data_IF_941796525363
#
_entry.id   IF_941796525363
#
_cell.length_a   1.000
_cell.length_b   1.000
_cell.length_c   1.000
_cell.angle_alpha   90.00
_cell.angle_beta   90.00
_cell.angle_gamma   90.00
#
_symmetry.space_group_name_H-M   'P 1'
#
loop_
_entity.id
_entity.type
_entity.pdbx_description
1 polymer ?
#
# COMPACT_ATOMS: atom_id res chain seq x y z
N UNK A 1 12.85 13.88 -23.84
CA UNK A 1 11.73 14.00 -23.75
C UNK A 1 11.24 13.91 -22.52
N UNK A 2 9.61 14.61 -22.20
CA UNK A 2 9.31 14.26 -21.35
C UNK A 2 8.26 12.99 -21.33
N UNK A 3 8.52 11.95 -20.36
CA UNK A 3 7.39 11.16 -20.06
C UNK A 3 5.72 11.35 -20.58
N UNK A 4 5.73 12.11 -20.47
CA UNK A 4 3.63 12.28 -20.27
C UNK A 4 3.79 12.77 -21.90
N UNK A 5 4.34 13.66 -22.47
CA UNK A 5 4.21 14.06 -24.11
C UNK A 5 4.99 12.22 -24.73
N UNK A 6 5.17 11.80 -24.54
CA UNK A 6 5.29 10.03 -25.36
C UNK A 6 4.58 9.52 -25.35
N UNK A 7 4.08 9.78 -24.01
CA UNK A 7 2.83 8.68 -24.01
C UNK A 7 1.31 9.35 -24.67
N UNK A 8 1.06 10.46 -24.61
CA UNK A 8 0.17 11.40 -25.39
C UNK A 8 0.19 11.21 -27.04
N UNK A 9 1.84 11.41 -27.51
CA UNK A 9 2.06 10.94 -28.87
C UNK A 9 1.46 9.76 -29.16
N UNK A 10 1.97 8.59 -28.55
CA UNK A 10 1.48 6.87 -28.62
C UNK A 10 0.20 6.74 -28.72
N UNK A 11 -0.87 7.74 -28.04
CA UNK A 11 -2.55 7.51 -27.98
C UNK A 11 -2.86 7.88 -29.33
N UNK A 12 -2.01 8.90 -29.65
CA UNK A 12 -2.65 9.50 -30.93
C UNK A 12 -2.41 8.64 -31.98
N UNK A 13 -1.00 8.50 -32.46
CA UNK A 13 -0.41 7.61 -33.34
C UNK A 13 -0.55 6.34 -33.29
N UNK A 14 -1.35 5.77 -31.85
CA UNK A 14 -1.51 3.94 -31.95
C UNK A 14 -0.31 3.94 -31.80
N UNK A 15 0.79 3.94 -31.50
CA UNK A 15 2.06 2.87 -31.09
C UNK A 15 1.75 2.46 -30.15
N UNK A 16 2.83 1.42 -30.09
CA UNK A 16 3.01 1.01 -28.82
C UNK A 16 4.22 1.37 -27.93
N UNK A 17 4.67 1.36 -26.43
CA UNK A 17 5.70 1.67 -26.00
C UNK A 17 5.90 0.51 -25.41
N UNK A 18 7.36 0.64 -25.86
CA UNK A 18 8.01 -0.19 -24.38
C UNK A 18 8.42 0.51 -23.45
N UNK A 19 7.86 -0.03 -21.77
CA UNK A 19 8.13 0.82 -20.66
C UNK A 19 8.87 -0.28 -19.51
N UNK A 20 9.42 0.03 -18.88
CA UNK A 20 9.76 -0.73 -17.80
C UNK A 20 8.76 0.40 -16.57
N UNK A 21 7.91 -0.68 -15.83
CA UNK A 21 7.44 -0.49 -14.89
C UNK A 21 8.07 -0.95 -13.50
N UNK A 22 7.97 0.51 -12.58
CA UNK A 22 8.74 0.25 -11.37
C UNK A 22 7.55 -0.02 -10.21
N UNK A 23 5.90 -0.24 -10.56
CA UNK A 23 5.03 -0.40 -9.45
C UNK A 23 4.65 -1.69 -9.25
N UNK A 24 3.60 -2.37 -8.64
CA UNK A 24 3.33 -3.80 -8.94
C UNK A 24 4.10 -4.72 -7.66
N UNK A 25 3.65 -6.21 -8.40
CA UNK A 25 3.76 -7.03 -7.88
C UNK A 25 5.65 -7.55 -9.34
N UNK A 26 5.50 -7.20 -9.89
CA UNK A 26 6.89 -6.99 -10.69
C UNK A 26 7.56 -5.69 -11.17
N UNK A 27 8.08 -4.83 -10.00
CA UNK A 27 8.58 -3.84 -10.68
C UNK A 27 10.05 -4.18 -11.22
N UNK A 28 10.46 -3.02 -12.25
CA UNK A 28 11.26 -3.51 -13.04
C UNK A 28 11.50 -4.09 -14.60
N UNK A 29 10.13 -5.22 -13.94
CA UNK A 29 9.73 -5.65 -15.60
C UNK A 29 9.39 -4.81 -16.55
N UNK A 30 10.23 -4.84 -18.21
CA UNK A 30 10.18 -4.55 -19.11
C UNK A 30 8.33 -5.01 -19.81
N UNK A 31 7.80 -4.10 -20.05
CA UNK A 31 6.71 -4.45 -20.61
C UNK A 31 6.43 -3.44 -22.33
N UNK A 32 5.64 -4.74 -23.16
CA UNK A 32 5.28 -3.97 -23.98
C UNK A 32 3.82 -3.13 -23.86
N UNK A 33 3.08 -2.64 -24.03
CA UNK A 33 1.91 -1.77 -23.73
C UNK A 33 1.39 -0.94 -25.47
N UNK A 34 0.02 -0.82 -25.34
CA UNK A 34 -0.09 -0.01 -26.11
C UNK A 34 -1.43 1.04 -25.29
N UNK A 35 -1.10 2.41 -25.38
CA UNK A 35 -1.64 3.35 -24.54
C UNK A 35 -2.56 3.96 -25.13
N UNK A 36 -4.08 3.56 -24.09
CA UNK A 36 -5.28 3.72 -24.54
C UNK A 36 -5.73 5.34 -23.99
N UNK A 37 -5.58 5.73 -23.03
CA UNK A 37 -5.74 7.19 -22.67
C UNK A 37 -4.71 7.44 -21.55
N UNK A 38 -4.87 8.29 -20.82
CA UNK A 38 -4.34 9.36 -19.61
C UNK A 38 -5.14 10.19 -18.99
N UNK A 39 -5.00 9.91 -17.97
CA UNK A 39 -6.04 11.14 -16.78
C UNK A 39 -5.50 10.90 -15.23
N UNK A 40 -5.05 12.09 -14.34
CA UNK A 40 -5.16 11.94 -13.74
C UNK A 40 -3.45 11.56 -12.66
N UNK A 41 -2.66 11.37 -13.58
CA UNK A 41 -1.19 11.00 -13.63
C UNK A 41 -1.42 9.28 -14.04
N UNK A 42 -2.45 8.48 -14.49
CA UNK A 42 -2.89 7.46 -14.74
C UNK A 42 -2.92 7.18 -16.67
N UNK A 43 -2.51 6.01 -16.76
CA UNK A 43 -2.66 5.38 -18.25
C UNK A 43 -2.99 4.20 -17.93
N UNK A 44 -4.31 4.08 -18.74
CA UNK A 44 -5.03 3.15 -19.13
C UNK A 44 -4.44 2.50 -20.33
N UNK A 45 -3.75 1.02 -20.64
CA UNK A 45 -3.14 0.36 -21.47
C UNK A 45 -3.25 -0.88 -21.42
N UNK A 46 -3.63 -1.48 -22.72
CA UNK A 46 -3.23 -2.98 -23.14
C UNK A 46 -1.77 -3.51 -22.88
N UNK A 47 -2.24 -4.08 -21.87
CA UNK A 47 -0.36 -4.91 -21.34
C UNK A 47 -0.35 -6.28 -22.40
N UNK A 48 0.46 -6.31 -23.42
CA UNK A 48 1.27 -7.94 -23.80
C UNK A 48 1.04 -8.74 -23.66
N UNK A 49 2.20 -8.39 -22.32
CA UNK A 49 2.84 -9.52 -21.68
C UNK A 49 1.20 -10.65 -21.08
N UNK A 50 0.30 -9.90 -20.68
CA UNK A 50 -1.27 -10.52 -19.80
C UNK A 50 -2.28 -10.32 -20.52
N UNK A 51 -2.44 -9.95 -22.14
CA UNK A 51 -3.48 -9.82 -22.48
C UNK A 51 -4.38 -8.86 -22.05
N UNK A 52 -4.42 -8.11 -21.44
CA UNK A 52 -5.48 -7.32 -20.46
C UNK A 52 -4.96 -5.93 -20.56
N UNK A 53 -6.76 -4.95 -20.04
CA UNK A 53 -6.23 -3.66 -20.31
C UNK A 53 -5.76 -3.81 -18.67
N UNK A 54 -5.18 -2.84 -17.99
CA UNK A 54 -4.19 -2.28 -17.13
C UNK A 54 -4.51 -1.02 -16.88
N UNK A 55 -4.33 -0.55 -15.63
CA UNK A 55 -4.05 0.83 -15.26
C UNK A 55 -2.36 1.20 -14.68
N UNK A 56 -1.79 2.13 -15.36
CA UNK A 56 -0.30 2.08 -14.87
C UNK A 56 -0.31 3.36 -14.24
N UNK A 57 0.44 3.73 -13.44
CA UNK A 57 0.63 5.78 -12.45
C UNK A 57 2.11 5.74 -13.49
N UNK A 58 1.56 6.98 -14.36
CA UNK A 58 2.91 8.01 -14.74
C UNK A 58 4.14 7.62 -14.48
N UNK A 59 4.08 8.50 -12.83
CA UNK A 59 5.44 8.56 -12.58
C UNK A 59 6.46 7.10 -11.98
N UNK A 60 5.12 5.84 -12.50
CA UNK A 60 6.18 4.58 -12.04
C UNK A 60 6.60 4.07 -13.32
N UNK A 61 6.48 4.82 -14.71
CA UNK A 61 6.63 4.50 -15.88
C UNK A 61 7.71 5.36 -15.87
N UNK A 62 8.90 4.22 -16.95
CA UNK A 62 9.60 4.65 -17.53
C UNK A 62 9.56 4.14 -18.75
N UNK A 63 9.91 5.17 -20.03
CA UNK A 63 9.91 4.45 -21.25
C UNK A 63 11.08 4.26 -22.04
N UNK A 64 11.37 2.86 -22.67
CA UNK A 64 12.37 2.31 -23.17
C UNK A 64 12.51 3.16 -24.75
N UNK A 65 13.49 3.74 -25.15
CA UNK A 65 13.49 3.97 -26.80
C UNK A 65 14.43 3.00 -27.47
N UNK A 66 14.65 3.34 -28.92
CA UNK A 66 15.01 2.51 -29.93
C UNK A 66 16.58 1.45 -28.88
N UNK A 67 17.44 2.68 -28.58
CA UNK A 67 18.39 2.26 -28.26
C UNK A 67 18.69 1.75 -27.28
N UNK A 68 17.61 1.21 -26.47
CA UNK A 68 17.53 1.28 -25.31
C UNK A 68 17.35 2.27 -23.74
N UNK A 69 17.81 3.22 -24.24
CA UNK A 69 17.96 4.57 -23.32
C UNK A 69 16.16 4.72 -22.22
N UNK A 70 16.30 4.94 -21.21
CA UNK A 70 15.06 4.99 -20.07
C UNK A 70 14.78 6.49 -19.83
N UNK A 71 13.45 7.11 -20.11
CA UNK A 71 13.20 7.82 -19.72
C UNK A 71 13.60 8.28 -18.17
N UNK A 72 13.81 9.56 -17.51
CA UNK A 72 14.18 9.71 -16.52
C UNK A 72 12.66 9.75 -15.59
N UNK A 73 12.75 9.01 -14.31
CA UNK A 73 11.61 8.97 -13.28
C UNK A 73 12.33 9.40 -11.58
N UNK A 74 11.35 10.52 -11.29
CA UNK A 74 12.02 11.05 -9.86
C UNK A 74 11.13 9.53 -8.91
N UNK A 75 10.41 8.61 -9.47
CA UNK A 75 10.29 7.29 -8.72
C UNK A 75 11.14 6.91 -7.99
N UNK A 76 11.56 6.81 -6.57
CA UNK A 76 12.02 5.59 -5.91
C UNK A 76 11.59 4.86 -5.85
N UNK A 77 12.12 3.98 -5.87
CA UNK A 77 11.81 2.15 -5.58
C UNK A 77 11.37 2.28 -4.42
N UNK A 78 10.27 1.39 -3.78
CA UNK A 78 9.62 1.29 -2.54
C UNK A 78 11.17 -0.15 -2.04
N UNK A 79 11.21 0.21 -0.62
CA UNK A 79 12.31 -0.46 0.01
C UNK A 79 11.84 -1.65 0.09
N UNK A 80 12.55 -3.03 -0.30
CA UNK A 80 12.69 -4.24 -0.16
C UNK A 80 13.05 -4.82 1.42
N UNK A 81 12.11 -5.13 1.33
CA UNK A 81 11.80 -5.66 3.11
C UNK A 81 12.08 -7.52 2.89
N UNK A 82 12.73 -7.78 3.89
CA UNK A 82 12.88 -9.58 3.77
C UNK A 82 11.00 -10.04 3.92
N UNK A 83 10.77 -11.73 3.58
CA UNK A 83 9.63 -12.08 3.89
C UNK A 83 9.64 -12.45 5.92
N UNK A 84 8.70 -11.80 6.34
CA UNK A 84 8.26 -12.22 7.28
C UNK A 84 6.77 -12.93 7.84
N UNK A 85 7.19 -13.72 8.30
CA UNK A 85 6.37 -15.00 8.95
C UNK A 85 5.32 -14.19 10.10
N UNK A 86 5.64 -13.41 11.30
CA UNK A 86 5.24 -13.07 12.28
C UNK A 86 5.32 -12.04 12.41
N UNK A 87 4.78 -10.94 13.16
CA UNK A 87 4.66 -9.97 14.04
C UNK A 87 6.21 -9.77 14.50
N UNK A 88 6.59 -10.78 15.28
CA UNK A 88 7.62 -10.91 16.20
C UNK A 88 9.11 -10.79 15.23
N UNK A 89 9.45 -11.28 14.07
CA UNK A 89 10.33 -11.03 13.18
C UNK A 89 10.23 -9.09 12.20
N UNK A 90 8.80 -9.11 12.39
CA UNK A 90 8.73 -7.45 11.81
C UNK A 90 9.46 -6.75 12.58
N UNK A 91 8.64 -6.85 14.33
CA UNK A 91 9.07 -6.00 15.53
C UNK A 91 10.96 -6.10 15.49
N UNK A 92 11.72 -7.42 15.42
CA UNK A 92 12.82 -7.47 15.56
C UNK A 92 13.85 -6.77 14.61
N UNK A 93 13.00 -6.44 13.07
CA UNK A 93 13.87 -6.04 11.99
C UNK A 93 13.59 -4.64 12.20
N UNK A 94 12.54 -3.96 12.73
CA UNK A 94 11.87 -2.63 13.03
C UNK A 94 12.36 -1.86 13.75
N UNK A 95 12.58 -2.20 14.86
CA UNK A 95 12.68 -2.19 16.44
C UNK A 95 13.57 -1.02 16.49
N UNK A 96 14.76 -0.93 16.06
CA UNK A 96 15.56 0.20 16.25
C UNK A 96 15.23 1.05 15.51
N UNK A 97 15.00 0.87 14.39
CA UNK A 97 14.89 1.93 13.35
C UNK A 97 13.93 2.73 13.53
N UNK A 98 13.06 2.01 14.49
CA UNK A 98 11.51 3.17 14.86
C UNK A 98 11.89 4.05 16.29
N UNK A 99 12.49 3.48 17.30
CA UNK A 99 12.92 3.91 17.91
C UNK A 99 14.36 5.56 17.78
N UNK A 100 15.12 5.27 16.85
CA UNK A 100 15.69 6.01 16.26
C UNK A 100 15.08 7.19 15.62
N UNK A 101 13.88 7.05 14.91
CA UNK A 101 12.78 7.80 14.74
C UNK A 101 12.35 8.82 15.87
N UNK A 102 12.34 8.70 17.18
CA UNK A 102 11.72 9.12 17.83
C UNK A 102 10.62 8.04 18.81
N UNK A 103 10.42 7.22 17.97
CA UNK A 103 8.90 6.53 18.27
C UNK A 103 9.10 5.70 19.84
N UNK A 104 7.82 6.15 20.61
CA UNK A 104 7.70 4.60 21.55
C UNK A 104 6.96 3.42 20.64
N UNK A 105 7.87 2.32 20.91
CA UNK A 105 6.98 1.33 19.84
C UNK A 105 6.61 0.19 21.10
N UNK A 106 5.12 -0.13 20.89
CA UNK A 106 4.28 -1.13 21.65
C UNK A 106 4.30 -2.51 20.37
N UNK A 107 4.51 -3.95 21.41
CA UNK A 107 4.39 -4.70 20.64
C UNK A 107 3.65 -5.76 21.20
N UNK A 108 2.79 -6.69 20.33
CA UNK A 108 1.91 -7.85 20.81
C UNK A 108 2.31 -9.01 19.96
N UNK A 109 2.10 -10.01 20.44
CA UNK A 109 1.80 -10.91 18.95
C UNK A 109 1.42 -11.19 18.00
N UNK A 110 0.18 -10.10 17.96
CA UNK A 110 -0.42 -10.26 16.72
C UNK A 110 -0.66 -8.82 16.40
N UNK A 111 0.24 -7.42 16.77
CA UNK A 111 0.24 -6.37 16.15
C UNK A 111 1.34 -5.58 16.70
N UNK A 112 1.93 -4.79 16.28
CA UNK A 112 2.85 -3.46 16.25
C UNK A 112 2.22 -1.99 16.28
N UNK A 113 2.40 -1.20 17.22
CA UNK A 113 2.14 0.05 17.08
C UNK A 113 3.07 1.04 17.30
N UNK A 114 2.58 2.22 16.77
CA UNK A 114 3.95 3.60 17.34
C UNK A 114 3.21 4.41 17.59
N UNK A 115 3.80 4.96 19.24
CA UNK A 115 3.27 6.22 19.92
C UNK A 115 3.93 7.50 20.20
N UNK A 116 3.40 8.56 19.35
CA UNK A 116 4.21 9.87 20.12
C UNK A 116 4.85 9.75 22.00
N UNK A 117 5.40 10.43 21.95
CA UNK A 117 5.63 11.06 23.88
C UNK A 117 5.15 12.15 24.27
N UNK A 118 4.23 12.41 25.25
CA UNK A 118 3.84 13.51 25.47
C UNK A 118 5.40 14.11 26.35
N UNK A 119 5.24 15.43 26.61
CA UNK A 119 6.18 16.44 26.89
C UNK A 119 7.09 16.12 28.43
N UNK A 120 6.25 15.15 29.13
CA UNK A 120 6.68 14.58 30.47
C UNK A 120 7.28 13.53 30.11
N UNK A 121 7.50 12.72 28.57
CA UNK A 121 8.04 11.54 28.02
C UNK A 121 7.49 10.37 28.23
N UNK A 122 6.28 10.41 28.90
CA UNK A 122 5.23 9.18 28.66
C UNK A 122 4.26 8.64 27.12
N UNK A 123 4.18 7.65 27.51
CA UNK A 123 3.85 7.26 25.52
C UNK A 123 2.88 7.69 25.53
N UNK A 124 1.79 8.52 24.98
CA UNK A 124 0.23 8.30 24.08
C UNK A 124 -0.37 6.98 24.65
N UNK A 125 -1.72 7.12 24.71
CA UNK A 125 -2.59 5.92 24.48
C UNK A 125 -3.05 5.42 22.98
N UNK A 126 -3.34 6.29 22.54
CA UNK A 126 -3.47 5.97 21.27
C UNK A 126 -2.12 6.38 20.18
N UNK A 127 -1.99 5.24 19.41
CA UNK A 127 -1.11 5.06 18.19
C UNK A 127 -1.15 5.77 17.33
N UNK A 128 -0.31 6.37 16.81
CA UNK A 128 -0.35 7.29 15.28
C UNK A 128 -0.07 6.02 14.41
N UNK A 129 0.57 5.25 14.12
CA UNK A 129 0.38 3.93 13.07
C UNK A 129 0.60 2.78 13.79
N UNK A 130 -0.14 2.14 13.49
CA UNK A 130 -0.48 0.57 14.04
C UNK A 130 -0.78 -0.36 12.83
N UNK A 131 -0.24 -1.59 12.54
CA UNK A 131 -0.75 -3.03 12.31
C UNK A 131 -0.65 -4.09 13.08
N UNK A 132 -1.89 -5.03 12.78
CA UNK A 132 -2.62 -5.88 13.82
C UNK A 132 -3.28 -7.15 12.67
N UNK A 133 -2.97 -8.32 13.08
CA UNK A 133 -4.10 -9.24 12.72
C UNK A 133 -5.33 -9.51 13.20
N UNK A 134 -6.29 -9.17 12.50
CA UNK A 134 -7.68 -9.05 12.92
C UNK A 134 -8.56 -10.24 11.68
N UNK A 135 -8.73 -11.26 12.17
CA UNK A 135 -9.16 -12.58 11.50
C UNK A 135 -10.58 -12.34 11.14
N UNK A 136 -11.33 -11.74 11.88
CA UNK A 136 -13.03 -11.71 11.22
C UNK A 136 -13.57 -10.43 11.93
N UNK A 137 -14.92 -10.70 10.97
CA UNK A 137 -15.81 -9.61 11.06
C UNK A 137 -17.13 -9.91 11.52
N UNK A 138 -17.76 -9.23 12.50
CA UNK A 138 -19.35 -9.47 13.00
C UNK A 138 -20.11 -8.35 12.25
N UNK A 139 -21.07 -8.51 11.59
CA UNK A 139 -21.79 -7.56 11.49
C UNK A 139 -23.27 -8.14 11.93
N UNK A 140 -24.18 -7.24 12.42
CA UNK A 140 -25.25 -7.06 13.43
C UNK A 140 -26.07 -6.83 12.21
N UNK A 141 -27.41 -7.77 12.53
CA UNK A 141 -28.26 -7.91 11.84
C UNK A 141 -29.79 -7.14 12.52
N UNK A 142 -30.49 -6.33 12.17
CA UNK A 142 -31.77 -6.61 12.86
C UNK A 142 -33.02 -7.17 11.57
N UNK A 143 -33.22 -8.35 12.61
CA UNK A 143 -34.64 -8.77 12.32
C UNK A 143 -35.96 -8.46 13.56
N UNK A 144 -36.79 -8.05 12.50
CA UNK A 144 -37.78 -8.12 13.31
C UNK A 144 -38.99 -8.99 13.00
N UNK A 145 -39.42 -9.60 14.26
CA UNK A 145 -40.58 -11.04 14.34
C UNK A 145 -41.52 -10.35 13.90
N UNK A 146 -42.57 -10.90 13.45
CA UNK A 146 -44.02 -11.13 12.91
C UNK A 146 -44.78 -9.81 14.30
N UNK A 147 -44.41 -9.77 15.23
CA UNK A 147 -44.69 -9.26 16.62
C UNK A 147 -43.95 -8.22 16.55
N UNK A 148 -43.71 -7.71 16.07
CA UNK A 148 -42.90 -6.27 15.87
C UNK A 148 -41.69 -6.66 17.60
N UNK A 149 -41.24 -7.55 17.66
CA UNK A 149 -40.16 -7.81 18.68
C UNK A 149 -38.50 -7.68 17.90
N UNK A 150 -37.68 -7.37 18.77
CA UNK A 150 -36.29 -7.14 17.98
C UNK A 150 -35.52 -8.54 18.36
N UNK A 151 -35.00 -9.03 17.54
CA UNK A 151 -33.76 -10.09 17.60
C UNK A 151 -33.00 -9.19 17.04
N UNK A 152 -31.23 -9.26 18.12
CA UNK A 152 -30.25 -9.15 17.30
C UNK A 152 -29.82 -10.60 16.40
N UNK A 153 -29.67 -10.49 15.61
CA UNK A 153 -28.50 -11.48 15.16
C UNK A 153 -27.12 -11.24 14.54
N UNK A 154 -26.34 -11.94 14.65
CA UNK A 154 -24.82 -11.58 14.69
C UNK A 154 -23.98 -12.43 13.96
N UNK A 155 -23.79 -11.86 12.83
CA UNK A 155 -23.03 -13.00 11.66
C UNK A 155 -21.36 -12.89 12.01
N UNK A 156 -20.47 -13.91 11.98
CA UNK A 156 -19.02 -13.97 12.28
C UNK A 156 -18.62 -14.09 10.71
N UNK A 157 -18.22 -13.68 10.37
CA UNK A 157 -17.85 -13.96 8.85
C UNK A 157 -15.67 -13.64 8.98
N UNK A 158 -14.66 -14.62 8.47
CA UNK A 158 -13.43 -14.69 7.92
C UNK A 158 -13.41 -13.22 6.88
N UNK A 159 -12.37 -11.99 7.36
CA UNK A 159 -11.81 -11.47 6.62
C UNK A 159 -10.86 -12.03 5.27
N UNK A 160 -11.23 -11.79 4.32
CA UNK A 160 -10.40 -11.43 2.69
C UNK A 160 -9.21 -10.93 3.16
N UNK A 161 -9.39 -10.09 3.71
CA UNK A 161 -7.55 -9.01 4.46
C UNK A 161 -7.45 -8.91 5.76
N UNK A 162 -7.10 -9.70 6.31
CA UNK A 162 -7.46 -10.25 7.96
C UNK A 162 -5.77 -8.97 8.05
N UNK A 163 -4.68 -8.70 7.47
CA UNK A 163 -3.79 -7.84 8.07
C UNK A 163 -4.42 -6.52 8.11
N UNK A 164 -4.48 -5.90 9.07
CA UNK A 164 -4.87 -4.29 9.33
C UNK A 164 -3.78 -3.40 9.39
N UNK A 165 -3.88 -2.45 8.70
CA UNK A 165 -3.18 -0.67 8.97
C UNK A 165 -4.35 0.02 9.53
N UNK A 166 -4.15 0.56 10.38
CA UNK A 166 -4.37 1.98 10.55
C UNK A 166 -3.25 3.20 11.16
N UNK A 167 -3.64 4.50 10.63
CA UNK A 167 -3.09 5.46 11.18
C UNK A 167 -3.66 6.71 10.88
N UNK A 168 -2.96 7.83 12.13
CA UNK A 168 -3.67 9.01 12.39
C UNK A 168 -3.93 9.75 11.25
N UNK A 169 -5.37 10.38 11.16
CA UNK A 169 -5.91 10.79 9.24
C UNK A 169 -6.00 9.90 8.34
N UNK A 170 -5.98 8.87 8.43
CA UNK A 170 -6.05 7.67 7.71
C UNK A 170 -7.17 6.63 7.63
N UNK A 171 -7.68 6.75 6.52
CA UNK A 171 -8.97 5.18 6.51
C UNK A 171 -8.23 4.11 6.58
N UNK A 172 -8.70 3.12 7.68
CA UNK A 172 -8.25 1.78 8.34
C UNK A 172 -8.09 1.31 6.98
N UNK A 173 -7.58 0.09 6.73
CA UNK A 173 -7.22 -0.48 5.45
C UNK A 173 -7.04 -2.00 5.73
N UNK A 174 -7.44 -3.24 4.92
CA UNK A 174 -7.05 -4.09 5.12
C UNK A 174 -5.92 -4.59 3.97
N UNK A 175 -4.84 -6.27 4.59
CA UNK A 175 -4.22 -6.28 3.13
C UNK A 175 -3.97 -8.16 3.28
N UNK A 176 -3.99 -8.97 1.84
CA UNK A 176 -3.66 -10.05 2.30
C UNK A 176 -2.62 -11.00 2.79
N UNK A 177 -1.80 -9.92 3.03
CA UNK A 177 -0.61 -10.71 3.28
C UNK A 177 0.25 -9.58 4.27
N UNK A 178 0.81 -10.07 5.26
CA UNK A 178 1.41 -9.40 6.40
C UNK A 178 2.48 -8.22 5.65
N UNK A 179 3.61 -8.63 4.81
CA UNK A 179 4.30 -7.80 4.05
C UNK A 179 4.01 -6.48 3.53
N UNK A 180 2.84 -6.91 2.59
CA UNK A 180 1.38 -4.89 2.08
C UNK A 180 1.44 -4.27 3.29
N UNK A 181 0.69 -4.95 4.41
CA UNK A 181 0.99 -4.58 5.66
C UNK A 181 1.63 -3.46 6.44
N UNK A 182 3.49 -4.17 6.57
CA UNK A 182 4.48 -3.82 6.57
C UNK A 182 4.97 -2.45 5.97
N UNK A 183 5.25 -2.97 4.69
CA UNK A 183 5.30 -1.71 3.85
C UNK A 183 4.38 -0.58 4.15
N UNK A 184 3.33 -0.63 3.99
CA UNK A 184 2.76 1.03 4.77
C UNK A 184 2.62 0.79 6.00
N UNK A 185 3.00 0.41 7.05
CA UNK A 185 3.49 0.75 8.50
C UNK A 185 4.84 1.71 8.08
N UNK A 186 5.89 1.27 7.71
CA UNK A 186 6.68 1.44 7.65
C UNK A 186 6.82 3.47 6.90
N UNK A 187 6.35 2.97 5.74
CA UNK A 187 5.89 4.31 4.99
C UNK A 187 5.26 5.42 6.09
N UNK A 188 4.20 4.75 6.50
CA UNK A 188 3.35 5.94 7.55
C UNK A 188 4.61 6.13 9.05
N UNK A 189 4.70 5.30 9.69
CA UNK A 189 6.25 5.63 10.69
C UNK A 189 6.73 6.26 10.54
N UNK A 190 7.44 6.80 8.81
CA UNK A 190 8.38 7.33 8.74
C UNK A 190 8.08 8.93 8.22
N UNK A 191 7.00 9.34 7.73
CA UNK A 191 6.13 9.89 7.34
C UNK A 191 5.55 10.79 8.53
N UNK A 192 4.92 10.30 9.47
CA UNK A 192 4.63 10.91 11.27
C UNK A 192 5.68 10.78 12.10
N UNK A 193 7.11 10.09 11.78
CA UNK A 193 8.18 10.46 12.91
C UNK A 193 8.17 11.74 13.10
N UNK A 194 8.61 11.83 15.43
CA UNK A 194 8.89 13.07 15.85
C UNK A 194 9.79 13.23 15.53
N UNK A 195 10.69 12.79 15.04
CA UNK A 195 12.26 13.19 14.82
C UNK A 195 12.56 13.74 13.55
N UNK A 196 11.39 14.17 12.89
CA UNK A 196 11.62 14.95 11.00
C UNK A 196 12.80 16.40 11.43
#
# INVERSE_FOLDING_TARGET
MDTLSIIENAINSKEKLMVVYLGGSQPGAVREIAPLSIKNGKVRARCYMSNVIKTFLTEKIQIMDSDGALTETNYTQDEVYPLFHSYYEVYEYLKQRLLYLGWHVTFTSDSISVHKKFKNGNPRKTSEVSIYFDEYTSEMFADWDSEGSFTPEVEVRKKKKPYMFSAKNEQTCGFKTLEKSVRKFVKFSELLAPNK
#
